data_IF_057664843540
#
_entry.id   IF_057664843540
#
_cell.length_a   1.000
_cell.length_b   1.000
_cell.length_c   1.000
_cell.angle_alpha   90.00
_cell.angle_beta   90.00
_cell.angle_gamma   90.00
#
_symmetry.space_group_name_H-M   'P 1'
#
loop_
_entity.id
_entity.type
_entity.pdbx_description
1 polymer ?
#
# COMPACT_ATOMS: atom_id res chain seq x y z
N UNK A 1 -0.89 -14.44 -32.58
CA UNK A 1 0.63 -13.94 -31.94
C UNK A 1 0.52 -14.22 -30.72
N UNK A 2 0.30 -13.46 -30.03
CA UNK A 2 -0.04 -13.26 -28.60
C UNK A 2 -0.84 -14.15 -27.14
N UNK A 3 -1.56 -14.79 -28.51
CA UNK A 3 -2.80 -15.88 -27.74
C UNK A 3 -2.31 -17.16 -28.12
N UNK A 4 -1.91 -17.37 -29.12
CA UNK A 4 -1.61 -18.47 -30.05
C UNK A 4 -0.56 -19.22 -29.41
N UNK A 5 0.76 -18.85 -29.56
CA UNK A 5 1.80 -19.43 -28.65
C UNK A 5 2.60 -18.34 -27.80
N UNK A 6 2.19 -18.88 -26.76
CA UNK A 6 2.89 -17.54 -25.52
C UNK A 6 4.26 -18.17 -25.24
N UNK A 7 4.85 -19.11 -25.59
CA UNK A 7 6.28 -19.72 -25.67
C UNK A 7 7.21 -19.20 -27.02
N UNK A 8 6.79 -19.38 -27.68
CA UNK A 8 7.45 -18.77 -29.44
C UNK A 8 7.05 -16.77 -29.32
N UNK A 9 6.73 -16.56 -28.77
CA UNK A 9 6.38 -15.05 -28.42
C UNK A 9 7.28 -14.40 -27.21
N UNK A 10 7.30 -15.19 -26.39
CA UNK A 10 8.60 -14.80 -25.36
C UNK A 10 9.87 -14.64 -25.92
N UNK A 11 10.53 -15.94 -26.61
CA UNK A 11 11.85 -15.84 -27.55
C UNK A 11 11.72 -14.72 -28.71
N UNK A 12 10.72 -14.80 -29.29
CA UNK A 12 10.88 -13.11 -30.18
C UNK A 12 10.96 -11.74 -28.93
N UNK A 13 10.46 -11.47 -27.83
CA UNK A 13 10.18 -10.65 -27.18
C UNK A 13 11.86 -10.45 -26.34
N UNK A 14 12.71 -12.00 -26.10
CA UNK A 14 13.77 -11.62 -26.13
C UNK A 14 14.87 -11.55 -26.75
N UNK A 15 14.68 -11.79 -28.19
CA UNK A 15 15.30 -11.43 -29.61
C UNK A 15 15.37 -10.02 -29.43
N UNK A 16 14.38 -9.16 -29.26
CA UNK A 16 15.00 -7.98 -29.42
C UNK A 16 15.70 -7.11 -28.80
N UNK A 17 16.18 -7.63 -27.35
CA UNK A 17 17.44 -6.68 -26.69
C UNK A 17 18.64 -7.26 -27.59
N UNK A 18 19.21 -8.39 -27.64
CA UNK A 18 20.17 -8.52 -28.75
C UNK A 18 20.08 -8.10 -29.82
N UNK A 19 18.90 -7.71 -30.63
CA UNK A 19 18.88 -6.61 -32.23
C UNK A 19 19.52 -5.48 -31.65
N UNK A 20 19.61 -4.50 -30.42
CA UNK A 20 19.88 -3.65 -30.26
C UNK A 20 21.19 -3.38 -29.48
N UNK A 21 22.19 -3.06 -30.46
CA UNK A 21 23.47 -2.44 -30.89
C UNK A 21 23.63 -1.70 -29.07
N UNK A 22 22.86 -0.81 -28.42
CA UNK A 22 22.99 -0.26 -27.06
C UNK A 22 21.56 -0.67 -26.79
N UNK A 23 21.33 -0.17 -25.20
CA UNK A 23 20.08 -0.60 -24.78
C UNK A 23 19.08 0.60 -25.28
N UNK A 24 18.17 0.43 -26.07
CA UNK A 24 16.83 0.83 -26.25
C UNK A 24 15.50 0.68 -25.83
N UNK A 25 14.65 1.64 -25.94
CA UNK A 25 13.33 1.47 -25.98
C UNK A 25 12.35 0.21 -26.37
N UNK A 26 13.28 -0.33 -27.11
CA UNK A 26 12.26 -1.27 -28.17
C UNK A 26 13.15 -2.71 -27.58
N UNK A 27 14.24 -2.75 -26.53
CA UNK A 27 14.33 -3.95 -25.58
C UNK A 27 13.87 -3.60 -24.31
N UNK A 28 13.39 -2.60 -23.74
CA UNK A 28 12.71 -2.48 -22.62
C UNK A 28 11.42 -3.02 -22.94
N UNK A 29 11.01 -2.56 -24.10
CA UNK A 29 9.23 -2.94 -24.41
C UNK A 29 9.55 -4.73 -24.45
N UNK A 30 10.38 -4.93 -24.85
CA UNK A 30 10.62 -6.62 -25.13
C UNK A 30 10.43 -7.35 -24.03
N UNK A 31 11.43 -7.38 -22.90
CA UNK A 31 11.57 -7.69 -21.73
C UNK A 31 9.89 -7.69 -21.07
N UNK A 32 9.84 -6.45 -21.23
CA UNK A 32 8.33 -5.75 -20.54
C UNK A 32 7.34 -6.79 -20.52
N UNK A 33 7.30 -7.40 -22.26
CA UNK A 33 6.30 -8.58 -22.65
C UNK A 33 6.80 -9.77 -22.05
N UNK A 34 8.08 -10.14 -22.44
CA UNK A 34 8.36 -11.43 -22.03
C UNK A 34 7.91 -11.66 -20.77
N UNK A 35 8.80 -10.58 -19.90
CA UNK A 35 8.36 -11.02 -18.22
C UNK A 35 6.44 -11.38 -17.96
N UNK A 36 5.69 -10.62 -18.76
CA UNK A 36 4.12 -10.85 -18.09
C UNK A 36 3.98 -12.04 -18.77
N UNK A 37 4.07 -12.70 -19.60
CA UNK A 37 4.13 -13.73 -20.58
C UNK A 37 4.58 -14.76 -19.43
N UNK A 38 5.91 -14.88 -19.28
CA UNK A 38 6.49 -15.86 -18.13
C UNK A 38 5.75 -16.14 -16.83
N UNK A 39 5.50 -15.25 -16.70
CA UNK A 39 4.76 -14.76 -15.36
C UNK A 39 3.44 -15.60 -15.30
N UNK A 40 2.42 -15.15 -16.27
CA UNK A 40 1.09 -16.22 -16.18
C UNK A 40 1.35 -17.47 -16.93
N UNK A 41 2.79 -17.88 -16.88
CA UNK A 41 3.01 -19.59 -17.13
C UNK A 41 3.64 -19.84 -16.37
N UNK A 42 3.73 -19.38 -14.94
CA UNK A 42 4.19 -19.90 -13.85
C UNK A 42 5.46 -20.05 -13.34
N UNK A 43 5.99 -19.52 -15.42
CA UNK A 43 7.91 -19.41 -14.92
C UNK A 43 8.76 -18.74 -14.38
N UNK A 44 8.35 -18.36 -13.23
CA UNK A 44 8.54 -17.50 -12.17
C UNK A 44 10.29 -17.08 -11.93
N UNK A 45 11.05 -17.99 -12.23
CA UNK A 45 12.74 -17.89 -11.82
C UNK A 45 12.89 -17.18 -13.41
N UNK A 46 12.68 -17.47 -14.54
CA UNK A 46 12.70 -16.35 -15.39
C UNK A 46 12.12 -15.24 -15.89
N UNK A 47 11.27 -14.92 -14.93
CA UNK A 47 10.65 -13.69 -15.12
C UNK A 47 11.57 -12.69 -13.90
N UNK A 48 11.93 -13.43 -12.65
CA UNK A 48 12.99 -12.63 -12.10
C UNK A 48 14.36 -12.36 -12.56
N UNK A 49 15.02 -13.51 -13.52
CA UNK A 49 16.08 -12.81 -14.04
C UNK A 49 15.56 -11.81 -15.40
N UNK A 50 14.72 -12.24 -16.17
CA UNK A 50 14.98 -10.93 -16.65
C UNK A 50 13.85 -9.62 -16.72
N UNK A 51 13.45 -9.50 -15.52
CA UNK A 51 13.17 -8.55 -14.46
C UNK A 51 14.31 -7.73 -14.01
N UNK A 52 15.48 -8.44 -13.62
CA UNK A 52 16.76 -8.19 -13.46
C UNK A 52 17.15 -7.13 -14.39
N UNK A 53 17.30 -7.90 -15.81
CA UNK A 53 17.85 -7.44 -16.61
C UNK A 53 17.36 -5.95 -16.83
N UNK A 54 16.24 -5.90 -17.10
CA UNK A 54 15.07 -5.01 -17.26
C UNK A 54 15.35 -3.45 -16.21
N UNK A 55 15.63 -3.48 -14.98
CA UNK A 55 16.08 -2.85 -14.26
C UNK A 55 17.16 -1.94 -14.17
N UNK A 56 18.47 -2.61 -15.71
CA UNK A 56 19.36 -2.30 -15.85
C UNK A 56 19.31 -1.49 -16.70
N UNK A 57 18.31 -1.43 -17.71
CA UNK A 57 17.63 -0.28 -18.61
C UNK A 57 17.19 0.91 -18.19
N UNK A 58 16.52 0.85 -16.64
CA UNK A 58 16.31 1.70 -16.10
C UNK A 58 17.60 2.87 -15.65
N UNK A 59 18.63 2.58 -15.44
CA UNK A 59 19.75 3.06 -14.94
C UNK A 59 20.01 3.97 -16.41
N UNK A 60 20.08 3.53 -17.69
CA UNK A 60 21.03 3.93 -18.20
C UNK A 60 20.09 4.44 -20.18
N UNK A 61 19.07 3.52 -20.40
CA UNK A 61 18.64 3.68 -21.56
C UNK A 61 17.06 4.76 -21.37
N UNK A 62 16.05 4.44 -20.15
CA UNK A 62 14.96 4.89 -20.16
C UNK A 62 14.62 6.29 -19.26
N UNK A 63 13.78 7.08 -19.62
CA UNK A 63 13.65 7.98 -18.92
C UNK A 63 12.97 7.47 -17.40
N UNK A 64 13.10 8.26 -16.46
CA UNK A 64 12.99 8.26 -14.74
C UNK A 64 11.21 7.97 -14.45
N UNK A 65 10.80 9.06 -15.48
CA UNK A 65 9.40 8.98 -15.68
C UNK A 65 8.25 7.76 -16.36
N UNK A 66 8.98 7.50 -17.13
CA UNK A 66 8.74 6.29 -18.27
C UNK A 66 9.26 4.82 -17.43
N UNK A 67 9.94 4.59 -16.82
CA UNK A 67 10.33 3.63 -16.20
C UNK A 67 9.64 3.48 -14.57
N UNK A 68 9.13 4.79 -14.20
CA UNK A 68 8.38 4.56 -12.81
C UNK A 68 7.15 3.76 -13.53
N UNK A 69 6.65 4.59 -14.32
CA UNK A 69 4.99 4.44 -14.75
C UNK A 69 5.13 2.61 -15.29
N UNK A 70 6.19 2.92 -15.75
CA UNK A 70 6.14 1.06 -16.07
C UNK A 70 6.45 -0.58 -15.23
N UNK A 71 7.25 -0.10 -14.41
CA UNK A 71 7.70 -0.85 -13.15
C UNK A 71 6.17 -0.80 -12.08
N UNK A 72 5.81 0.34 -11.80
CA UNK A 72 4.29 0.06 -11.31
C UNK A 72 3.06 -0.12 -12.25
N UNK A 73 3.01 -0.22 -13.46
CA UNK A 73 1.90 -1.10 -13.97
C UNK A 73 2.29 -2.57 -14.28
N UNK A 74 3.73 -2.76 -14.16
CA UNK A 74 4.05 -4.32 -14.10
C UNK A 74 3.56 -4.92 -12.54
N UNK A 75 4.00 -4.20 -11.53
CA UNK A 75 3.62 -4.70 -10.22
C UNK A 75 2.37 -5.06 -10.29
N UNK A 76 1.90 -4.05 -10.46
CA UNK A 76 0.10 -4.12 -10.32
C UNK A 76 -0.63 -5.26 -11.40
N UNK A 77 -0.01 -5.69 -12.37
CA UNK A 77 -0.15 -6.43 -13.32
C UNK A 77 0.37 -8.40 -12.56
N UNK A 78 1.30 -8.00 -11.66
CA UNK A 78 1.63 -9.13 -11.37
C UNK A 78 1.13 -9.39 -10.25
N UNK A 79 0.76 -8.75 -9.18
CA UNK A 79 -0.34 -8.53 -7.80
C UNK A 79 -1.64 -9.21 -8.21
N UNK A 80 -2.29 -8.81 -9.53
CA UNK A 80 -3.33 -9.35 -9.87
C UNK A 80 -3.85 -10.76 -10.67
N UNK A 81 -2.26 -11.36 -10.69
CA UNK A 81 -1.96 -12.17 -11.80
C UNK A 81 -1.27 -13.68 -10.75
N UNK A 82 -1.78 -13.11 -9.31
CA UNK A 82 -0.89 -13.79 -8.28
C UNK A 82 -2.09 -14.76 -7.62
N UNK A 83 -2.12 -16.04 -8.09
CA UNK A 83 -2.76 -16.39 -7.17
C UNK A 83 -2.04 -17.87 -6.10
N UNK A 84 -0.74 -17.95 -6.91
CA UNK A 84 -0.15 -19.44 -5.98
C UNK A 84 0.51 -18.49 -5.04
N UNK A 85 1.08 -19.61 -3.83
CA UNK A 85 2.28 -19.59 -3.08
C UNK A 85 3.57 -18.83 -3.93
N UNK A 86 4.16 -19.69 -4.52
CA UNK A 86 5.10 -19.31 -6.02
C UNK A 86 5.28 -17.69 -6.19
N UNK A 87 4.00 -17.36 -6.82
CA UNK A 87 3.07 -16.11 -7.67
C UNK A 87 3.94 -14.95 -6.47
N UNK A 88 3.82 -15.45 -5.11
CA UNK A 88 3.75 -14.49 -4.02
C UNK A 88 5.50 -14.12 -3.33
N UNK A 89 6.30 -15.36 -3.96
CA UNK A 89 7.44 -15.09 -4.08
C UNK A 89 7.91 -14.75 -4.41
N UNK A 90 7.86 -15.03 -5.88
CA UNK A 90 8.24 -14.23 -6.97
C UNK A 90 7.93 -12.35 -6.88
N UNK A 91 6.98 -12.42 -6.33
CA UNK A 91 6.53 -10.93 -6.28
C UNK A 91 7.58 -10.34 -5.06
N UNK A 92 7.73 -11.14 -3.90
CA UNK A 92 8.73 -10.37 -2.85
C UNK A 92 10.24 -10.21 -3.79
N UNK A 93 10.39 -11.24 -4.28
CA UNK A 93 12.13 -11.14 -5.11
C UNK A 93 11.94 -9.82 -6.09
N UNK A 94 10.54 -9.77 -7.12
CA UNK A 94 10.44 -8.51 -7.88
C UNK A 94 10.45 -6.98 -6.80
N UNK A 95 9.86 -6.80 -6.06
CA UNK A 95 10.05 -5.46 -4.87
C UNK A 95 11.31 -5.76 -4.64
N UNK A 96 11.89 -6.26 -3.85
CA UNK A 96 13.23 -6.07 -3.40
C UNK A 96 14.41 -5.81 -4.52
N UNK A 97 14.47 -6.23 -5.57
CA UNK A 97 15.26 -5.97 -6.47
C UNK A 97 15.18 -4.57 -6.62
N UNK A 98 13.81 -4.30 -6.90
CA UNK A 98 13.34 -3.05 -7.58
C UNK A 98 14.00 -2.30 -6.46
N UNK A 99 13.48 -2.11 -5.09
CA UNK A 99 13.98 -1.42 -4.01
C UNK A 99 15.98 -1.26 -4.28
N UNK A 100 16.51 -2.35 -4.17
CA UNK A 100 18.25 -2.40 -4.62
C UNK A 100 18.40 -1.41 -5.69
N UNK A 101 17.38 -1.43 -6.86
CA UNK A 101 17.92 -0.72 -7.88
C UNK A 101 17.51 0.87 -7.99
N UNK A 102 16.54 1.28 -7.68
CA UNK A 102 16.21 3.24 -6.05
C UNK A 102 16.84 3.18 -5.89
N UNK A 103 17.37 2.38 -4.47
CA UNK A 103 18.08 3.01 -3.79
C UNK A 103 19.40 3.55 -4.39
N UNK A 104 20.24 2.92 -5.76
CA UNK A 104 21.18 2.90 -6.03
C UNK A 104 20.33 4.45 -6.80
N UNK A 105 19.70 4.77 -7.49
CA UNK A 105 19.52 6.18 -8.43
C UNK A 105 19.09 6.99 -7.60
N UNK A 106 18.78 6.82 -6.17
CA UNK A 106 18.26 7.85 -5.74
C UNK A 106 16.53 8.72 -5.37
N UNK A 107 16.25 7.48 -5.94
CA UNK A 107 14.40 7.67 -6.19
C UNK A 107 13.80 7.50 -4.99
N UNK A 108 13.74 8.48 -3.90
CA UNK A 108 13.11 8.48 -2.49
C UNK A 108 11.82 8.36 -2.87
N UNK A 109 11.09 8.78 -3.37
CA UNK A 109 9.29 9.09 -3.88
C UNK A 109 9.33 7.79 -4.38
N UNK A 110 9.78 7.36 -5.33
CA UNK A 110 9.54 5.57 -5.65
C UNK A 110 9.48 4.47 -4.74
N UNK A 111 10.97 4.50 -4.25
CA UNK A 111 11.71 3.56 -2.77
C UNK A 111 10.25 3.71 -1.65
N UNK A 112 9.81 4.50 -1.41
CA UNK A 112 8.72 5.29 -0.36
C UNK A 112 7.50 4.26 -1.21
N UNK A 113 6.74 4.66 -1.61
CA UNK A 113 5.92 4.18 -2.45
C UNK A 113 6.02 2.60 -2.71
N UNK A 114 7.59 2.03 -3.24
CA UNK A 114 7.28 0.39 -3.41
C UNK A 114 7.37 0.39 -1.84
N UNK A 115 7.91 0.67 -0.89
CA UNK A 115 8.36 -0.25 0.56
C UNK A 115 6.67 -0.02 0.83
N UNK A 116 5.83 0.92 0.44
CA UNK A 116 4.87 0.87 1.75
C UNK A 116 3.84 0.00 0.59
N UNK A 117 4.10 -0.46 -0.49
CA UNK A 117 3.16 -1.69 -1.14
C UNK A 117 3.72 -3.10 -0.76
N UNK A 118 4.96 -3.30 -0.63
CA UNK A 118 5.61 -4.10 0.23
C UNK A 118 4.89 -4.26 1.08
N UNK A 119 4.77 -3.55 2.34
CA UNK A 119 4.43 -3.82 3.84
C UNK A 119 3.26 -3.89 3.44
N UNK A 120 2.20 -3.59 2.93
CA UNK A 120 0.53 -3.81 2.59
C UNK A 120 0.32 -5.52 2.19
N UNK A 121 1.73 -6.10 1.26
CA UNK A 121 1.56 -7.27 0.85
C UNK A 121 1.73 -8.33 2.21
N UNK A 122 2.64 -8.02 3.17
CA UNK A 122 3.11 -8.47 4.61
C UNK A 122 2.15 -8.74 5.18
N UNK A 123 1.50 -7.24 5.59
CA UNK A 123 0.31 -6.97 6.61
C UNK A 123 -0.64 -8.02 5.60
N UNK A 124 -1.10 -8.27 4.18
CA UNK A 124 -2.27 -9.30 3.64
C UNK A 124 -1.71 -10.89 4.23
N UNK A 125 -0.34 -11.06 4.25
CA UNK A 125 -0.15 -12.23 4.04
C UNK A 125 0.13 -12.70 6.25
N UNK A 126 -0.01 -11.81 6.68
CA UNK A 126 0.76 -11.80 8.11
C UNK A 126 1.47 -11.90 8.52
N UNK A 127 2.76 -11.47 7.66
CA UNK A 127 3.74 -11.81 8.22
C UNK A 127 4.13 -10.64 9.06
N UNK A 128 4.64 -10.59 10.42
CA UNK A 128 4.52 -9.46 11.03
C UNK A 128 5.66 -9.19 11.62
N UNK A 129 6.52 -9.87 11.36
CA UNK A 129 7.92 -9.93 11.59
C UNK A 129 8.85 -9.07 10.58
N UNK A 130 8.66 -9.23 9.54
CA UNK A 130 9.05 -8.35 8.66
C UNK A 130 8.74 -7.60 8.64
N UNK A 131 7.12 -7.29 8.76
CA UNK A 131 6.48 -5.71 8.46
C UNK A 131 6.41 -5.14 9.63
N UNK A 132 7.13 -5.65 10.86
CA UNK A 132 7.67 -4.24 11.92
C UNK A 132 8.70 -4.02 11.32
N UNK A 133 9.83 -4.38 10.58
CA UNK A 133 11.24 -4.08 10.91
C UNK A 133 11.66 -2.83 9.42
N UNK A 134 10.37 -3.47 8.45
CA UNK A 134 9.70 -2.62 7.52
C UNK A 134 9.55 -1.43 7.61
N UNK A 135 8.56 -1.38 8.81
CA UNK A 135 7.55 0.13 8.92
C UNK A 135 8.44 1.10 9.17
N UNK A 136 9.61 0.12 10.59
CA UNK A 136 10.48 1.10 11.51
C UNK A 136 11.11 1.70 9.79
N UNK A 137 11.77 1.25 9.39
CA UNK A 137 12.71 1.97 8.13
C UNK A 137 11.84 2.59 7.38
N UNK A 138 10.84 2.30 6.93
CA UNK A 138 9.67 3.85 6.52
C UNK A 138 9.47 4.68 7.41
N UNK A 139 9.16 4.65 8.35
CA UNK A 139 9.14 5.64 9.56
C UNK A 139 10.43 6.49 9.43
N UNK A 140 11.73 6.12 9.46
CA UNK A 140 12.80 6.66 9.38
C UNK A 140 13.00 7.11 8.17
N UNK A 141 12.62 7.17 7.22
CA UNK A 141 12.80 7.04 5.93
C UNK A 141 12.38 8.71 6.25
N UNK A 142 10.86 9.40 6.69
CA UNK A 142 10.14 9.99 6.64
C UNK A 142 10.30 11.30 7.77
N UNK A 143 11.48 10.94 8.96
CA UNK A 143 11.93 11.55 9.76
C UNK A 143 13.01 12.20 8.92
N UNK A 144 13.29 13.33 9.14
CA UNK A 144 14.50 14.21 9.43
C UNK A 144 15.37 13.95 10.49
N UNK A 145 16.79 14.57 10.20
CA UNK A 145 17.72 14.44 10.53
C UNK A 145 17.98 14.74 12.15
N UNK A 146 16.87 15.68 12.22
CA UNK A 146 16.44 16.37 13.76
C UNK A 146 15.39 15.51 14.56
N UNK A 147 15.08 14.53 13.85
CA UNK A 147 14.20 13.68 14.47
C UNK A 147 12.67 14.30 14.04
N UNK A 148 12.49 15.02 13.26
CA UNK A 148 10.99 15.61 13.48
C UNK A 148 10.38 14.72 12.20
N UNK A 149 9.25 15.06 12.02
CA UNK A 149 8.32 14.60 10.62
C UNK A 149 8.56 14.72 9.73
N UNK A 150 8.92 14.68 8.67
CA UNK A 150 8.99 15.72 7.32
C UNK A 150 7.78 15.77 6.63
N UNK A 151 7.52 17.08 6.73
CA UNK A 151 5.90 17.35 5.92
C UNK A 151 5.67 17.11 4.65
N UNK A 152 6.56 17.34 3.56
CA UNK A 152 6.95 16.91 2.42
C UNK A 152 6.28 15.12 2.42
N UNK A 153 6.44 14.38 3.15
CA UNK A 153 6.14 12.50 3.40
C UNK A 153 5.76 12.61 3.94
N UNK A 154 4.54 13.66 4.66
CA UNK A 154 3.69 13.29 5.59
C UNK A 154 2.75 11.97 5.19
N UNK A 155 2.18 12.26 3.66
CA UNK A 155 1.53 11.13 3.39
C UNK A 155 1.77 9.89 3.69
N UNK A 156 3.00 9.61 3.06
CA UNK A 156 3.80 8.21 3.50
C UNK A 156 3.75 7.43 5.27
N UNK A 157 4.15 8.93 5.74
CA UNK A 157 4.28 8.88 7.28
C UNK A 157 2.77 8.12 7.98
N UNK A 158 1.72 8.85 6.93
CA UNK A 158 0.96 8.62 7.65
C UNK A 158 -0.06 7.32 7.42
N UNK A 159 0.78 6.74 6.26
CA UNK A 159 0.25 5.50 5.48
C UNK A 159 1.36 4.62 6.42
N UNK A 160 2.47 4.60 6.86
CA UNK A 160 3.11 3.53 7.52
C UNK A 160 2.46 3.52 8.79
N UNK A 161 2.15 4.51 9.52
CA UNK A 161 1.17 4.33 10.93
C UNK A 161 0.45 3.98 10.65
N UNK A 162 -0.49 3.96 9.59
CA UNK A 162 -1.90 3.13 9.40
C UNK A 162 -1.46 1.60 9.33
N UNK A 163 -0.51 1.27 8.53
CA UNK A 163 0.13 -0.26 8.68
C UNK A 163 0.01 -0.70 9.80
N UNK A 164 0.93 -0.12 10.94
CA UNK A 164 1.43 -0.59 11.92
C UNK A 164 0.11 -0.73 13.18
N UNK A 165 -0.51 0.18 12.71
CA UNK A 165 -2.12 0.46 13.57
C UNK A 165 -2.95 -1.07 12.80
N UNK A 166 -2.97 -1.37 11.98
CA UNK A 166 -3.82 -2.42 11.38
C UNK A 166 -3.12 -3.81 11.94
N UNK A 167 -1.70 -3.48 12.18
CA UNK A 167 -0.85 -5.08 12.47
C UNK A 167 -1.23 -4.86 13.96
N UNK A 168 -0.89 -4.08 14.48
CA UNK A 168 -1.53 -3.90 16.32
C UNK A 168 -2.89 -4.23 17.01
N UNK A 169 -3.56 -3.99 15.71
CA UNK A 169 -5.07 -4.04 16.01
C UNK A 169 -5.78 -5.71 15.72
N UNK A 170 -4.81 -6.65 15.07
CA UNK A 170 -4.74 -8.10 14.60
C UNK A 170 -4.06 -8.75 15.67
N UNK A 171 -2.67 -8.10 16.68
CA UNK A 171 -2.39 -8.81 17.27
C UNK A 171 -3.25 -8.50 18.74
N UNK A 172 -3.93 -7.65 18.55
CA UNK A 172 -4.83 -7.33 19.97
C UNK A 172 -3.68 -6.09 20.89
N UNK A 173 -2.82 -5.50 20.03
CA UNK A 173 -2.11 -4.71 21.39
C UNK A 173 -2.43 -3.42 21.73
N UNK A 174 -3.17 -3.25 22.65
CA UNK A 174 -3.98 -1.73 22.53
C UNK A 174 -3.03 -0.42 22.97
N UNK A 175 -1.66 -1.02 23.86
CA UNK A 175 -1.17 -0.42 24.45
C UNK A 175 -0.32 0.84 23.53
N UNK A 176 0.17 0.03 22.73
CA UNK A 176 0.73 0.43 21.42
C UNK A 176 -0.23 1.36 20.34
N UNK A 177 -1.48 0.52 20.24
CA UNK A 177 -2.43 1.70 19.43
C UNK A 177 -2.30 3.20 20.23
N UNK A 178 -2.51 3.35 21.30
CA UNK A 178 -2.55 4.61 21.92
C UNK A 178 -1.37 5.41 21.37
N UNK A 179 -0.34 5.29 21.43
CA UNK A 179 0.91 6.24 21.27
C UNK A 179 1.17 5.81 19.71
N UNK A 180 0.63 5.28 18.58
CA UNK A 180 0.64 5.33 17.30
C UNK A 180 -0.78 6.02 16.83
N UNK A 181 -1.70 6.55 17.44
CA UNK A 181 -2.71 7.09 17.02
C UNK A 181 -2.34 8.65 17.56
N UNK A 182 -1.85 8.98 18.58
CA UNK A 182 -1.32 10.47 18.99
C UNK A 182 -0.60 10.68 18.24
N UNK A 183 0.67 9.51 17.14
CA UNK A 183 2.00 10.38 16.76
C UNK A 183 0.90 10.45 15.18
N UNK A 184 -0.12 9.67 14.45
CA UNK A 184 -0.62 9.66 13.40
C UNK A 184 -1.10 10.88 13.57
N UNK A 185 -2.21 11.22 14.57
CA UNK A 185 -3.25 12.80 13.95
C UNK A 185 -1.98 14.22 14.22
N UNK A 186 -0.44 13.67 15.27
CA UNK A 186 0.28 14.93 15.21
C UNK A 186 0.81 15.17 13.64
N UNK A 187 0.78 14.22 13.19
CA UNK A 187 1.10 14.66 11.73
C UNK A 187 0.64 15.81 10.74
N UNK A 188 0.99 16.92 10.85
CA UNK A 188 0.30 18.28 10.02
C UNK A 188 0.45 18.25 8.73
N UNK A 189 0.16 18.68 7.77
CA UNK A 189 0.18 19.28 6.30
C UNK A 189 -0.19 18.26 6.03
N UNK A 190 -0.01 16.81 6.08
CA UNK A 190 0.10 15.77 5.02
C UNK A 190 -2.28 15.29 4.46
N UNK A 191 -2.15 15.39 3.75
CA UNK A 191 -3.62 14.96 2.93
C UNK A 191 -3.50 13.79 2.53
N UNK A 192 -3.72 12.73 3.40
CA UNK A 192 -3.63 11.61 3.09
C UNK A 192 -5.15 11.05 2.24
N UNK A 193 -5.10 9.17 1.94
CA UNK A 193 -6.11 9.06 1.43
C UNK A 193 -7.14 8.70 2.14
N UNK A 194 -8.76 8.97 1.49
CA UNK A 194 -9.72 8.99 2.48
C UNK A 194 -9.90 7.51 3.67
N UNK A 195 -9.57 6.58 3.04
CA UNK A 195 -9.54 5.28 3.20
C UNK A 195 -8.33 5.28 4.60
N UNK A 196 -6.93 5.86 4.57
CA UNK A 196 -6.06 5.60 5.69
C UNK A 196 -6.59 6.54 6.85
N UNK A 197 -6.73 7.83 6.51
CA UNK A 197 -7.37 8.16 7.23
C UNK A 197 -8.77 7.71 8.25
N UNK A 198 -9.58 6.79 7.12
CA UNK A 198 -10.50 6.18 7.93
C UNK A 198 -10.34 5.23 9.33
N UNK A 199 -9.11 4.47 8.49
CA UNK A 199 -8.35 3.50 9.50
C UNK A 199 -7.69 4.43 10.55
N UNK A 200 -6.92 4.59 10.84
CA UNK A 200 -6.50 5.93 11.73
C UNK A 200 -7.31 5.82 12.87
N UNK A 201 -8.69 6.77 12.24
CA UNK A 201 -9.88 7.33 13.29
C UNK A 201 -10.92 6.22 13.45
N UNK A 202 -10.63 5.02 12.93
CA UNK A 202 -11.55 3.87 13.74
C UNK A 202 -10.80 3.33 14.80
N UNK A 203 -9.06 2.91 14.90
CA UNK A 203 -8.60 3.03 16.08
C UNK A 203 -9.03 3.40 17.08
N UNK A 204 -8.78 4.96 16.60
CA UNK A 204 -8.94 5.95 17.29
C UNK A 204 -10.33 6.03 18.45
N UNK A 205 -11.09 5.79 17.63
CA UNK A 205 -12.55 5.62 18.07
C UNK A 205 -12.64 4.68 19.07
N UNK A 206 -11.58 3.24 18.47
CA UNK A 206 -12.21 1.94 19.49
C UNK A 206 -11.03 2.00 21.18
N UNK A 207 -9.92 2.64 20.69
CA UNK A 207 -9.15 3.07 21.77
C UNK A 207 -10.05 4.01 22.59
N UNK A 208 -10.77 5.40 21.88
CA UNK A 208 -11.76 5.82 23.42
C UNK A 208 -12.58 5.40 23.56
N UNK A 209 -13.23 4.32 23.36
CA UNK A 209 -14.40 3.24 23.77
C UNK A 209 -13.68 2.53 24.72
N UNK A 210 -12.81 2.28 24.67
CA UNK A 210 -11.51 1.56 25.96
C UNK A 210 -11.34 3.05 27.07
N UNK A 211 -11.65 3.46 27.24
CA UNK A 211 -11.06 4.81 27.79
C UNK A 211 -12.49 5.32 28.73
N UNK A 212 -13.38 4.49 28.18
CA UNK A 212 -15.01 5.04 28.38
C UNK A 212 -15.27 6.36 27.77
N UNK A 213 -14.38 6.99 26.90
CA UNK A 213 -14.64 8.30 26.71
C UNK A 213 -15.34 8.41 25.49
N UNK A 214 -17.07 8.39 25.44
CA UNK A 214 -18.23 8.11 24.55
C UNK A 214 -17.71 9.19 24.12
N UNK A 215 -17.77 10.30 24.04
CA UNK A 215 -17.91 11.61 22.92
C UNK A 215 -16.91 11.76 22.05
N UNK A 216 -15.29 11.48 22.88
CA UNK A 216 -14.40 11.19 21.19
C UNK A 216 -14.34 9.84 20.96
N UNK A 217 -15.01 9.12 21.20
CA UNK A 217 -15.34 7.90 20.39
C UNK A 217 -15.97 7.70 19.14
N UNK A 218 -17.49 8.65 19.70
CA UNK A 218 -18.42 9.18 18.70
C UNK A 218 -17.98 10.28 17.79
N UNK A 219 -17.36 11.24 18.30
CA UNK A 219 -16.69 11.96 16.77
C UNK A 219 -15.51 11.32 16.07
N UNK A 220 -14.78 10.54 16.59
CA UNK A 220 -13.96 9.75 15.67
C UNK A 220 -14.68 8.48 15.15
N UNK A 221 -15.56 8.02 15.89
CA UNK A 221 -16.37 6.83 14.13
C UNK A 221 -16.85 7.83 13.40
N UNK A 222 -17.27 8.43 13.93
CA UNK A 222 -18.19 9.71 12.32
C UNK A 222 -17.15 10.03 11.46
N UNK A 223 -16.10 10.42 11.86
CA UNK A 223 -14.98 11.06 11.27
C UNK A 223 -14.37 9.80 10.33
N UNK A 224 -14.22 8.68 10.77
CA UNK A 224 -13.67 7.42 10.25
C UNK A 224 -14.75 6.78 8.99
N UNK A 225 -16.48 6.75 9.48
CA UNK A 225 -17.60 6.83 8.79
C UNK A 225 -17.27 7.60 7.37
N UNK A 226 -17.16 8.89 7.71
CA UNK A 226 -17.22 9.62 6.78
C UNK A 226 -16.14 9.33 5.50
N UNK A 227 -14.82 9.24 5.93
CA UNK A 227 -13.59 8.86 5.61
C UNK A 227 -13.76 7.48 4.81
N UNK A 228 -14.41 6.49 5.36
CA UNK A 228 -14.82 5.20 4.62
C UNK A 228 -15.82 5.15 3.67
N UNK A 229 -16.57 6.50 3.56
CA UNK A 229 -18.12 7.03 2.48
C UNK A 229 -17.40 7.43 1.03
N UNK A 230 -16.54 8.56 1.51
CA UNK A 230 -16.09 9.16 0.50
C UNK A 230 -14.48 7.99 -0.08
N UNK A 231 -14.53 7.05 0.77
CA UNK A 231 -13.78 6.25 -0.04
C UNK A 231 -14.21 5.37 -0.83
N UNK A 232 -15.80 4.83 -0.64
CA UNK A 232 -16.18 4.37 -1.29
C UNK A 232 -15.98 2.34 -0.96
N UNK A 233 -15.30 2.45 0.53
CA UNK A 233 -15.11 1.36 1.71
C UNK A 233 -16.32 0.79 2.09
N UNK A 234 -16.44 -0.68 2.01
CA UNK A 234 -17.54 -1.65 2.97
C UNK A 234 -17.20 -1.24 4.16
N UNK A 235 -16.10 -1.08 4.90
CA UNK A 235 -15.96 -0.95 5.88
C UNK A 235 -16.72 0.23 6.46
N UNK A 236 -17.33 1.60 6.03
CA UNK A 236 -18.18 1.98 6.59
C UNK A 236 -19.25 1.64 7.29
N UNK A 237 -19.90 0.33 6.97
CA UNK A 237 -20.84 -0.56 7.53
C UNK A 237 -20.53 -0.60 9.47
N UNK A 238 -19.31 -1.32 9.00
CA UNK A 238 -18.69 -1.67 10.60
C UNK A 238 -18.73 -0.78 11.26
N UNK A 239 -18.03 0.40 10.57
CA UNK A 239 -17.99 1.75 11.24
C UNK A 239 -19.46 2.66 11.74
N UNK A 240 -20.11 2.20 11.15
CA UNK A 240 -22.41 2.85 11.41
C UNK A 240 -21.95 2.35 12.43
N UNK A 241 -22.01 0.82 12.77
CA UNK A 241 -22.36 -0.05 13.98
C UNK A 241 -21.41 0.68 15.09
N UNK A 242 -20.52 0.30 15.29
CA UNK A 242 -19.86 1.24 15.96
C UNK A 242 -20.17 2.78 16.36
N UNK A 243 -20.60 3.82 15.78
CA UNK A 243 -21.09 5.03 15.95
C UNK A 243 -22.49 4.74 16.37
N UNK A 244 -23.29 4.01 16.06
CA UNK A 244 -24.85 3.66 17.05
C UNK A 244 -24.48 3.05 18.38
N UNK A 245 -23.69 2.48 18.77
CA UNK A 245 -23.00 1.85 19.82
C UNK A 245 -22.73 2.98 20.82
N UNK A 246 -21.66 3.91 20.26
CA UNK A 246 -21.32 4.84 21.04
C UNK A 246 -22.10 6.11 21.06
N UNK A 247 -23.58 6.83 20.27
CA UNK A 247 -24.33 7.41 20.70
C UNK A 247 -25.10 6.47 22.10
N UNK A 248 -25.46 5.28 21.71
CA UNK A 248 -26.08 4.89 22.56
C UNK A 248 -25.47 5.24 24.37
N UNK A 249 -23.99 4.25 24.38
CA UNK A 249 -23.57 4.84 25.10
C UNK A 249 -23.53 5.73 25.64
N UNK A 250 -23.20 6.95 25.41
CA UNK A 250 -23.18 8.55 25.25
C UNK A 250 -24.62 8.74 26.50
N UNK A 251 -25.67 7.97 25.89
CA UNK A 251 -27.16 8.59 26.96
C UNK A 251 -27.45 9.71 25.62
N UNK A 252 -27.18 9.74 24.90
CA UNK A 252 -27.56 11.01 23.40
C UNK A 252 -29.30 10.62 23.38
N UNK A 253 -30.27 11.66 22.88
CA UNK A 253 -31.06 11.46 22.44
C UNK A 253 -31.03 11.76 20.96
N UNK A 254 -29.71 12.05 20.58
CA UNK A 254 -29.81 12.18 19.44
C UNK A 254 -29.80 11.14 18.39
N UNK A 255 -30.46 10.96 17.41
CA UNK A 255 -30.52 9.87 16.34
C UNK A 255 -29.57 9.85 15.30
N UNK A 256 -28.43 8.53 15.90
CA UNK A 256 -27.38 8.74 14.71
C UNK A 256 -27.86 9.14 13.36
N UNK A 257 -28.69 8.31 12.73
CA UNK A 257 -29.51 8.15 11.21
C UNK A 257 -30.04 9.52 10.64
N UNK A 258 -30.01 10.66 11.79
CA UNK A 258 -30.92 12.02 11.25
C UNK A 258 -29.51 13.00 10.45
N UNK A 259 -28.55 12.44 10.83
CA UNK A 259 -27.25 13.08 9.76
C UNK A 259 -27.76 13.01 8.54
N UNK A 260 -26.95 14.13 7.79
CA UNK A 260 -27.38 13.25 6.35
C UNK A 260 -26.66 12.32 5.18
N UNK A 261 -25.61 12.29 6.22
CA UNK A 261 -24.14 11.23 6.17
C UNK A 261 -24.58 10.11 6.01
N UNK A 262 -25.57 9.59 7.17
CA UNK A 262 -25.96 8.14 7.66
C UNK A 262 -27.27 7.86 7.33
N UNK A 263 -28.02 9.25 6.93
CA UNK A 263 -29.64 9.01 6.92
C UNK A 263 -29.74 7.93 5.62
N UNK A 264 -29.41 7.85 4.81
CA UNK A 264 -29.49 6.91 3.56
C UNK A 264 -29.21 4.85 3.77
N UNK A 265 -28.45 5.23 5.07
CA UNK A 265 -28.21 3.54 5.39
C UNK A 265 -29.11 3.00 6.62
N UNK A 266 -30.07 3.78 6.59
CA UNK A 266 -31.54 3.66 7.98
C UNK A 266 -32.09 1.92 7.87
N UNK A 267 -31.80 1.69 6.33
CA UNK A 267 -32.71 0.33 6.15
C UNK A 267 -31.54 -0.92 5.59
N UNK A 268 -30.00 -0.63 6.23
CA UNK A 268 -29.26 -0.98 5.77
C UNK A 268 -28.66 -2.35 6.93
#
# INVERSE_FOLDING_TARGET
MKADNPEDAIDEFLGVPALEPEKGDWGFKGLKQAIKLEFKLGRYEMAVEHYTELLTYVKSAVTRNYSEKSINNMLDFIEKNAEDEQAHQCIEKFYSKTLDSFQATNNERLWLATNTKLARLWLAQKDYPRLTEKVRELHQACQREDGSDDPSKGTYSMEAYALEIQMYADTRNNKRLKGLYNRAIGVRSAVPHPKIMGIIRECGGKMFMSEENWKAAQSAFFESFRSYDEAGSMQRIQVLKYLVLTTMLMGSDINPFDSQETKPYKND
#
